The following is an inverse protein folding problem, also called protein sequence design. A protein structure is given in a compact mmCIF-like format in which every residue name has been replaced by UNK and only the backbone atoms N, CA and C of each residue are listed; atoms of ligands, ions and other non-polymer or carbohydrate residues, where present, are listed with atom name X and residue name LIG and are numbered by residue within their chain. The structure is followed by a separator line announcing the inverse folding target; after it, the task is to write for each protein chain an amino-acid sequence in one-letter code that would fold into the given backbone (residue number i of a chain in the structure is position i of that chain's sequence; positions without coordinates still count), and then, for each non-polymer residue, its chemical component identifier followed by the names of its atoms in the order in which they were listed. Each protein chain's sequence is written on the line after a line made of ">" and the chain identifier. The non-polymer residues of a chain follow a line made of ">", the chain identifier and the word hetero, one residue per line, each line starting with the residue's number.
data_IF_847564231922
#
_entry.id   IF_847564231922
#
_cell.length_a   1.000
_cell.length_b   1.000
_cell.length_c   1.000
_cell.angle_alpha   90.00
_cell.angle_beta   90.00
_cell.angle_gamma   90.00
#
_symmetry.space_group_name_H-M   'P 1'
#
loop_
_entity.id
_entity.type
_entity.pdbx_description
1 polymer ?
#
# COMPACT_ATOMS: atom_id res chain seq x y z
N UNK A 1 16.15 4.08 5.54
CA UNK A 1 17.09 3.85 5.92
C UNK A 1 17.99 2.73 5.48
N UNK A 2 16.88 1.41 5.44
CA UNK A 2 18.11 0.15 4.64
C UNK A 2 17.41 0.56 3.13
N UNK A 3 16.23 1.18 2.90
CA UNK A 3 16.06 0.78 1.22
C UNK A 3 17.26 1.85 0.70
N UNK A 4 17.45 3.27 1.38
CA UNK A 4 18.20 3.95 0.91
C UNK A 4 19.82 3.69 0.44
N UNK A 5 20.12 3.31 1.69
CA UNK A 5 21.66 2.68 2.01
C UNK A 5 21.73 1.34 0.49
N UNK A 6 21.15 1.16 0.44
CA UNK A 6 20.76 -0.26 -0.83
C UNK A 6 20.98 0.72 -1.97
N UNK A 7 19.62 1.51 -2.30
CA UNK A 7 20.30 2.31 -3.85
C UNK A 7 21.16 3.07 -3.51
N UNK A 8 21.84 3.42 -2.69
CA UNK A 8 22.87 4.37 -2.98
C UNK A 8 24.30 3.03 -3.34
N UNK A 9 24.18 2.08 -2.27
CA UNK A 9 25.25 0.93 -2.84
C UNK A 9 24.69 0.47 -4.37
N UNK A 10 23.72 0.25 -5.15
CA UNK A 10 23.35 0.01 -6.06
C UNK A 10 23.65 1.47 -7.08
N UNK A 11 23.71 2.59 -7.15
CA UNK A 11 23.93 3.93 -8.18
C UNK A 11 25.31 3.59 -8.02
N UNK A 12 26.70 3.10 -6.84
CA UNK A 12 27.62 3.39 -6.73
C UNK A 12 27.92 2.23 -7.61
N UNK A 13 27.71 1.02 -7.25
CA UNK A 13 28.09 0.07 -8.34
C UNK A 13 28.18 -0.07 -9.59
N UNK A 14 26.53 0.20 -10.40
CA UNK A 14 26.36 0.74 -11.54
C UNK A 14 27.36 2.17 -12.51
N UNK A 15 28.02 3.26 -11.62
CA UNK A 15 28.70 3.79 -11.42
C UNK A 15 29.77 3.34 -11.67
N UNK A 16 30.39 2.35 -11.32
CA UNK A 16 31.76 1.50 -11.52
C UNK A 16 32.26 0.87 -13.27
N UNK A 17 30.84 0.84 -13.49
CA UNK A 17 30.93 0.36 -15.17
C UNK A 17 31.68 1.29 -16.21
N UNK A 18 32.48 0.34 -16.85
CA UNK A 18 33.02 1.69 -18.49
C UNK A 18 31.67 1.78 -19.41
N UNK A 19 31.35 2.82 -18.92
CA UNK A 19 29.97 2.99 -19.61
C UNK A 19 29.96 2.71 -21.25
N UNK A 20 31.19 3.66 -21.40
CA UNK A 20 31.88 3.74 -23.02
C UNK A 20 31.56 2.02 -23.59
N UNK A 21 32.27 1.44 -23.42
CA UNK A 21 32.12 -0.26 -23.05
C UNK A 21 30.61 -1.08 -23.75
N UNK A 22 29.61 -0.23 -22.82
CA UNK A 22 27.82 -1.14 -23.28
C UNK A 22 27.68 -0.86 -24.60
N UNK A 23 27.20 -1.99 -25.06
CA UNK A 23 25.73 -1.80 -26.35
C UNK A 23 25.16 -0.81 -25.28
N UNK A 24 24.26 -0.10 -26.76
CA UNK A 24 23.49 1.03 -26.74
C UNK A 24 22.19 0.16 -25.83
N UNK A 25 21.65 -0.50 -25.47
CA UNK A 25 20.64 -1.36 -24.80
C UNK A 25 20.81 -1.03 -22.99
N UNK A 26 22.20 -1.85 -23.57
CA UNK A 26 22.74 -1.42 -22.08
C UNK A 26 23.09 -0.11 -21.00
N UNK A 27 23.35 0.54 -21.88
CA UNK A 27 23.49 1.90 -21.33
C UNK A 27 22.29 2.73 -21.47
N UNK A 28 21.57 2.20 -22.23
CA UNK A 28 19.76 3.15 -21.97
C UNK A 28 19.56 2.44 -20.86
N UNK A 29 19.56 0.93 -20.41
CA UNK A 29 19.32 0.13 -19.16
C UNK A 29 19.93 0.72 -17.83
N UNK A 30 21.23 1.02 -17.75
CA UNK A 30 21.77 1.55 -16.47
C UNK A 30 21.49 3.35 -16.57
N UNK A 31 21.29 3.95 -17.07
CA UNK A 31 20.91 5.30 -17.45
C UNK A 31 19.59 5.54 -16.73
N UNK A 32 18.27 4.34 -16.88
CA UNK A 32 17.26 4.42 -16.24
C UNK A 32 17.65 3.55 -14.60
N UNK A 33 18.21 2.50 -14.45
CA UNK A 33 18.80 2.36 -13.49
C UNK A 33 19.05 3.32 -12.37
N UNK A 34 20.09 4.00 -12.90
CA UNK A 34 20.77 5.25 -12.32
C UNK A 34 19.64 6.17 -11.80
N UNK A 35 18.96 6.51 -12.97
CA UNK A 35 17.75 7.53 -12.26
C UNK A 35 17.02 7.13 -10.93
N UNK A 36 16.65 5.69 -11.83
CA UNK A 36 15.66 4.67 -10.45
C UNK A 36 16.62 4.68 -9.18
N UNK A 37 17.30 4.29 -8.76
CA UNK A 37 18.29 4.03 -7.61
C UNK A 37 18.06 5.79 -7.11
N UNK A 38 19.05 6.80 -8.12
CA UNK A 38 18.86 7.96 -7.29
C UNK A 38 17.49 8.84 -6.70
N UNK A 39 16.82 8.57 -7.85
CA UNK A 39 15.34 8.81 -7.08
C UNK A 39 15.04 8.31 -5.71
N UNK A 40 15.28 6.81 -5.64
CA UNK A 40 14.39 6.42 -4.56
C UNK A 40 15.99 6.46 -3.33
N UNK A 41 17.10 7.31 -3.60
CA UNK A 41 17.77 7.49 -2.60
C UNK A 41 17.74 8.98 -1.84
N UNK A 42 17.22 9.65 -2.78
CA UNK A 42 16.63 11.00 -2.40
C UNK A 42 15.35 10.59 -1.63
N UNK A 43 14.52 10.26 -1.57
CA UNK A 43 13.69 9.69 -0.20
C UNK A 43 14.42 10.44 1.13
N UNK A 44 15.03 10.04 1.88
CA UNK A 44 16.19 9.87 2.68
C UNK A 44 15.56 9.99 3.66
N UNK A 45 15.38 10.98 4.72
CA UNK A 45 15.14 11.92 5.78
C UNK A 45 13.77 11.37 5.63
N UNK A 46 13.48 12.29 4.42
CA UNK A 46 11.63 12.65 4.08
C UNK A 46 10.88 11.57 3.83
N UNK A 47 11.52 10.28 4.29
CA UNK A 47 10.47 8.65 4.69
C UNK A 47 9.28 9.01 5.59
N UNK A 48 9.27 9.68 6.23
CA UNK A 48 8.28 10.05 7.80
C UNK A 48 7.14 10.62 6.40
N UNK A 49 7.58 11.55 5.84
CA UNK A 49 6.29 12.45 5.11
C UNK A 49 5.53 11.38 3.81
N UNK A 50 5.57 9.95 4.34
CA UNK A 50 5.00 9.18 3.32
C UNK A 50 3.88 9.16 4.27
N UNK A 51 2.39 8.49 3.18
CA UNK A 51 1.84 8.55 3.83
C UNK A 51 0.92 7.04 2.65
N UNK A 52 0.60 5.85 4.10
CA UNK A 52 0.44 5.23 3.16
C UNK A 52 -1.47 4.94 2.85
N UNK A 53 -1.87 5.94 3.90
CA UNK A 53 -3.35 6.21 3.99
C UNK A 53 -3.82 7.31 3.52
N UNK A 54 -4.82 7.10 2.26
CA UNK A 54 -5.61 8.30 2.04
C UNK A 54 -6.91 8.39 1.46
N UNK A 55 -7.90 9.23 1.20
CA UNK A 55 -9.04 9.39 0.76
C UNK A 55 -9.55 8.48 -0.61
N UNK A 56 -8.32 8.90 -1.53
CA UNK A 56 -8.38 7.83 -3.22
C UNK A 56 -7.54 6.07 -3.05
N UNK A 57 -5.99 6.53 -3.08
CA UNK A 57 -5.41 5.84 -2.66
C UNK A 57 -4.50 4.68 -2.13
N UNK A 58 -5.32 5.32 -0.62
CA UNK A 58 -4.77 4.67 0.25
C UNK A 58 -5.28 3.37 0.46
N UNK A 59 -3.84 2.94 1.22
CA UNK A 59 -4.22 1.22 1.50
C UNK A 59 -5.99 0.44 1.86
N UNK A 60 -6.87 0.85 2.87
CA UNK A 60 -7.47 1.43 3.67
C UNK A 60 -8.91 1.03 2.27
N UNK A 61 -8.65 1.57 1.20
CA UNK A 61 -9.18 1.95 -0.33
C UNK A 61 -8.92 0.68 -0.86
N UNK A 62 -7.60 0.80 -1.34
CA UNK A 62 -7.00 0.05 -2.26
C UNK A 62 -7.28 -1.57 -2.22
N UNK A 63 -6.47 -1.74 -0.46
CA UNK A 63 -6.17 -3.28 -0.85
C UNK A 63 -7.59 -4.21 -0.63
N UNK A 64 -9.08 -4.03 -0.50
CA UNK A 64 -9.90 -4.89 -0.70
C UNK A 64 -10.03 -5.03 -2.54
N UNK A 65 -9.88 -3.58 -3.04
CA UNK A 65 -10.27 -3.96 -4.12
C UNK A 65 -9.30 -5.16 -5.18
N UNK A 66 -8.00 -4.80 -4.80
CA UNK A 66 -6.17 -6.11 -5.04
C UNK A 66 -7.16 -7.07 -5.03
N UNK A 67 -7.28 -7.41 -3.78
CA UNK A 67 -7.63 -8.89 -2.88
C UNK A 67 -8.87 -9.08 -4.04
N UNK A 68 -10.33 -8.38 -4.54
CA UNK A 68 -11.23 -8.35 -5.24
C UNK A 68 -10.81 -8.99 -6.41
N UNK A 69 -9.41 -8.88 -7.29
CA UNK A 69 -9.15 -8.71 -8.75
C UNK A 69 -8.17 -9.76 -8.28
N UNK A 70 -7.60 -10.25 -7.66
CA UNK A 70 -6.27 -11.57 -7.42
C UNK A 70 -7.06 -12.56 -8.13
N UNK A 71 -6.80 -13.33 -8.84
CA UNK A 71 -7.00 -14.07 -10.20
C UNK A 71 -6.57 -15.84 -9.57
N UNK A 72 -7.69 -16.75 -9.43
CA UNK A 72 -8.15 -18.17 -9.61
C UNK A 72 -7.18 -19.08 -10.88
N UNK A 73 -5.92 -19.22 -10.87
CA UNK A 73 -5.20 -20.00 -12.07
C UNK A 73 -5.11 -21.45 -11.66
N UNK A 74 -4.59 -21.67 -10.64
CA UNK A 74 -4.23 -23.04 -9.33
C UNK A 74 -4.89 -23.23 -8.28
N UNK A 75 -5.50 -24.44 -7.56
CA UNK A 75 -5.96 -24.61 -6.46
C UNK A 75 -4.44 -24.11 -5.62
N UNK A 76 -3.44 -23.55 -6.13
CA UNK A 76 -2.34 -22.98 -5.08
C UNK A 76 -2.90 -21.24 -4.71
N UNK A 77 -3.45 -20.94 -5.92
CA UNK A 77 -3.90 -19.05 -6.01
C UNK A 77 -4.94 -18.97 -4.79
N UNK A 78 -5.57 -20.23 -4.43
CA UNK A 78 -6.92 -20.48 -4.06
C UNK A 78 -6.23 -20.17 -2.45
N UNK A 79 -5.28 -21.09 -1.83
CA UNK A 79 -4.75 -21.43 -1.11
C UNK A 79 -3.98 -19.88 -0.22
N UNK A 80 -3.20 -20.12 -1.24
CA UNK A 80 -2.47 -17.94 -1.30
C UNK A 80 -3.21 -17.02 -0.84
N UNK A 81 -3.86 -16.72 -1.84
CA UNK A 81 -5.35 -15.79 -1.63
C UNK A 81 -6.08 -16.17 0.44
N UNK A 82 -5.89 -17.06 0.85
CA UNK A 82 -6.59 -17.30 1.93
C UNK A 82 -5.60 -17.40 2.90
N UNK A 83 -4.34 -17.78 2.81
CA UNK A 83 -3.13 -17.00 3.64
C UNK A 83 -3.24 -15.24 3.77
N UNK A 84 -3.56 -14.59 2.18
CA UNK A 84 -2.83 -12.99 2.14
C UNK A 84 -4.14 -12.80 2.95
N UNK A 85 -5.32 -13.08 3.03
CA UNK A 85 -6.55 -12.32 4.02
C UNK A 85 -6.23 -12.63 5.65
N UNK A 86 -5.18 -13.24 5.83
CA UNK A 86 -4.78 -14.07 7.31
C UNK A 86 -3.47 -12.46 7.83
N UNK A 87 -3.22 -11.90 6.61
CA UNK A 87 -1.70 -11.26 6.71
C UNK A 87 -2.75 -9.58 6.80
N UNK A 88 -3.48 -9.78 6.71
CA UNK A 88 -4.58 -8.06 6.30
C UNK A 88 -3.78 -7.47 7.83
N UNK A 89 -4.49 -8.41 9.40
CA UNK A 89 -4.70 -7.11 10.47
C UNK A 89 -3.36 -7.24 10.72
N UNK A 90 -1.61 -8.00 11.07
CA UNK A 90 -0.77 -7.65 11.11
C UNK A 90 -0.29 -6.49 10.29
N UNK A 91 -0.83 -6.57 8.68
CA UNK A 91 -0.07 -5.28 7.73
C UNK A 91 -0.95 -4.13 8.51
N UNK A 92 -2.19 -4.00 8.99
CA UNK A 92 -2.97 -2.72 9.75
C UNK A 92 -2.09 -2.45 10.72
N UNK A 93 -2.04 -2.97 11.51
CA UNK A 93 -0.67 -3.14 12.75
C UNK A 93 -0.14 -2.32 12.33
N UNK A 94 0.72 -2.82 11.90
CA UNK A 94 2.38 -2.44 10.99
C UNK A 94 2.02 -0.64 10.63
N UNK A 95 0.70 -0.51 9.98
CA UNK A 95 0.62 1.27 9.43
C UNK A 95 0.09 1.88 10.99
N UNK A 96 -0.94 1.03 11.74
CA UNK A 96 -1.19 1.85 13.12
C UNK A 96 0.21 2.35 13.41
N UNK A 97 1.19 1.13 13.85
CA UNK A 97 2.23 1.75 14.68
C UNK A 97 2.78 3.35 13.38
N UNK A 98 2.81 2.66 12.12
CA UNK A 98 3.78 3.90 11.59
C UNK A 98 2.85 4.98 12.19
N UNK A 99 1.72 5.21 12.12
CA UNK A 99 0.71 6.41 12.30
C UNK A 99 0.68 7.02 13.69
N UNK A 100 1.46 5.90 14.77
CA UNK A 100 1.55 6.33 16.00
C UNK A 100 2.72 7.25 16.00
N UNK A 101 3.62 6.80 15.50
CA UNK A 101 5.21 7.22 15.56
C UNK A 101 5.13 8.99 14.33
N UNK A 102 4.29 8.77 13.23
CA UNK A 102 3.99 10.00 12.78
C UNK A 102 3.21 10.82 13.98
N UNK A 103 2.38 11.04 14.51
CA UNK A 103 1.67 11.73 15.38
C UNK A 103 2.28 11.98 16.57
N UNK A 104 3.53 11.18 17.02
CA UNK A 104 4.83 11.82 17.89
C UNK A 104 5.36 12.90 17.37
N UNK A 105 5.57 12.68 16.19
CA UNK A 105 6.58 14.13 15.46
C UNK A 105 5.86 14.99 14.90
N UNK A 106 4.36 14.68 15.43
CA UNK A 106 3.11 16.54 14.42
C UNK A 106 3.19 16.16 13.03
N UNK A 107 3.44 14.68 12.44
CA UNK A 107 3.24 14.50 10.87
C UNK A 107 2.05 13.71 10.92
N UNK A 108 0.91 13.83 11.30
CA UNK A 108 -0.11 12.46 11.24
C UNK A 108 -1.48 13.84 10.15
N UNK A 109 -1.80 13.17 9.85
CA UNK A 109 -2.76 13.91 8.55
C UNK A 109 -4.01 14.84 9.31
N UNK A 110 -4.76 15.47 8.46
CA UNK A 110 -5.49 16.70 9.02
C UNK A 110 -7.02 15.98 9.56
N UNK A 111 -7.79 16.47 10.40
CA UNK A 111 -8.66 15.59 10.59
C UNK A 111 -9.82 15.89 9.50
N UNK A 112 -9.89 16.38 8.48
CA UNK A 112 -10.52 16.49 6.92
C UNK A 112 -10.20 15.04 7.00
N UNK A 113 -9.06 15.22 6.45
CA UNK A 113 -8.79 13.64 5.99
C UNK A 113 -8.82 12.10 6.23
N UNK A 114 -8.21 12.50 7.78
CA UNK A 114 -8.60 11.47 8.74
C UNK A 114 -10.77 11.29 8.63
N UNK A 115 -11.57 12.20 8.72
CA UNK A 115 -12.96 11.84 8.55
C UNK A 115 -12.77 11.20 7.38
N UNK A 116 -12.75 11.42 6.26
CA UNK A 116 -12.54 10.70 4.73
C UNK A 116 -12.25 9.54 4.91
N UNK A 117 -11.16 8.95 5.61
CA UNK A 117 -10.39 7.69 5.65
C UNK A 117 -11.49 7.06 6.35
N UNK A 118 -11.75 7.11 7.74
CA UNK A 118 -12.55 6.80 9.37
C UNK A 118 -14.19 6.21 8.16
N UNK A 119 -14.37 6.98 7.76
CA UNK A 119 -15.81 6.75 6.82
C UNK A 119 -15.21 5.31 5.63
N UNK A 120 -14.86 5.39 4.91
CA UNK A 120 -14.06 4.51 4.38
C UNK A 120 -14.37 3.03 4.92
N UNK A 121 -13.53 2.93 6.25
CA UNK A 121 -13.33 2.07 7.27
C UNK A 121 -14.57 1.84 7.63
N UNK A 122 -15.50 2.64 7.97
CA UNK A 122 -16.84 2.45 8.99
C UNK A 122 -17.39 1.97 7.72
N UNK A 123 -17.61 2.17 6.79
CA UNK A 123 -18.88 1.81 5.32
C UNK A 123 -18.04 0.36 4.73
N UNK A 124 -16.38 -0.32 5.04
CA UNK A 124 -16.77 -1.90 4.73
C UNK A 124 -17.01 -2.32 5.68
N UNK A 125 -17.04 -2.13 7.01
CA UNK A 125 -17.04 -3.08 8.51
C UNK A 125 -18.80 -2.89 8.49
N UNK A 126 -19.53 -1.90 7.86
CA UNK A 126 -20.85 -2.09 8.54
C UNK A 126 -21.80 -3.23 8.63
N UNK A 127 -21.44 -3.75 7.21
CA UNK A 127 -22.63 -5.16 6.99
C UNK A 127 -21.30 -6.37 7.12
N UNK A 128 -21.15 -7.03 8.26
CA UNK A 128 -19.71 -7.83 8.12
C UNK A 128 -19.97 -9.16 8.04
N UNK A 129 -21.67 -9.32 8.04
CA UNK A 129 -22.21 -11.09 7.45
C UNK A 129 -22.58 -11.24 6.34
N UNK A 130 -22.60 -9.93 5.27
CA UNK A 130 -22.55 -9.82 3.79
C UNK A 130 -21.57 -8.81 3.30
N UNK A 131 -20.68 -8.84 3.81
CA UNK A 131 -19.64 -8.76 2.96
C UNK A 131 -19.41 -9.15 1.46
N UNK A 132 -19.25 -7.65 0.41
CA UNK A 132 -19.56 -8.19 -0.65
C UNK A 132 -18.31 -8.95 -1.45
N UNK A 133 -17.11 -8.63 -0.59
CA UNK A 133 -15.81 -9.76 -0.98
C UNK A 133 -16.12 -11.54 -0.62
N UNK A 134 -16.84 -11.72 0.10
CA UNK A 134 -17.75 -12.92 0.26
C UNK A 134 -18.27 -13.48 -1.16
N UNK A 135 -19.30 -12.84 -1.98
CA UNK A 135 -19.88 -13.03 -3.64
C UNK A 135 -18.94 -12.73 -4.11
N UNK A 136 -17.66 -11.74 -4.27
CA UNK A 136 -16.93 -11.91 -4.85
C UNK A 136 -15.94 -13.47 -5.16
N UNK A 137 -15.49 -13.86 -4.23
CA UNK A 137 -15.15 -14.98 -3.93
C UNK A 137 -15.83 -16.09 -4.53
N UNK A 138 -17.18 -16.22 -4.21
CA UNK A 138 -17.59 -17.53 -4.22
C UNK A 138 -17.94 -17.25 -5.59
N UNK A 139 -18.24 -16.48 -6.35
CA UNK A 139 -18.60 -16.48 -8.14
C UNK A 139 -17.12 -16.68 -8.67
N UNK A 140 -15.71 -16.24 -8.45
CA UNK A 140 -14.26 -16.42 -8.90
C UNK A 140 -14.39 -18.76 -8.54
N UNK A 141 -14.83 -18.51 -7.28
CA UNK A 141 -14.63 -20.23 -6.94
C UNK A 141 -15.27 -20.68 -8.09
N UNK A 142 -16.85 -20.29 -8.85
CA UNK A 142 -17.48 -21.23 -9.70
C UNK A 142 -16.97 -20.87 -10.93
N UNK A 143 -16.39 -19.76 -11.48
CA UNK A 143 -15.81 -19.29 -12.31
C UNK A 143 -14.11 -20.12 -12.54
N UNK A 144 -13.84 -21.16 -11.83
CA UNK A 144 -12.40 -21.63 -11.84
C UNK A 144 -12.98 -23.31 -12.22
N UNK A 145 -13.07 -23.45 -13.12
CA UNK A 145 -13.81 -24.66 -13.43
C UNK A 145 -12.45 -25.70 -13.61
N UNK A 146 -12.60 -26.28 -12.33
CA UNK A 146 -11.65 -27.65 -12.29
C UNK A 146 -11.98 -28.59 -11.45
N UNK A 147 -11.98 -30.19 -12.27
CA UNK A 147 -13.28 -31.06 -12.05
C UNK A 147 -12.27 -31.74 -10.73
N UNK A 148 -11.34 -31.23 -10.10
CA UNK A 148 -11.23 -31.56 -8.92
C UNK A 148 -11.96 -30.94 -7.53
N UNK A 149 -12.48 -29.82 -8.02
CA UNK A 149 -13.11 -29.19 -7.21
C UNK A 149 -14.72 -29.57 -7.31
N UNK A 150 -15.35 -30.04 -6.01
CA UNK A 150 -16.42 -30.57 -5.92
C UNK A 150 -17.44 -29.04 -5.52
N UNK A 151 -19.06 -29.44 -5.77
CA UNK A 151 -19.40 -28.48 -4.17
C UNK A 151 -19.50 -28.38 -3.14
N UNK A 152 -19.00 -29.72 -2.22
CA UNK A 152 -18.72 -29.77 -0.98
C UNK A 152 -17.60 -28.51 -0.61
N UNK A 153 -16.71 -28.72 -1.72
CA UNK A 153 -14.92 -28.05 -1.39
C UNK A 153 -15.40 -26.47 -1.44
N UNK A 154 -15.89 -26.31 -2.74
CA UNK A 154 -16.70 -24.94 -3.04
C UNK A 154 -17.27 -24.46 -1.91
N UNK A 155 -17.84 -25.35 -0.96
CA UNK A 155 -18.87 -24.55 0.20
C UNK A 155 -17.72 -24.60 1.40
N UNK A 156 -17.11 -24.99 1.55
CA UNK A 156 -15.92 -25.63 2.39
C UNK A 156 -14.92 -24.40 2.83
N UNK A 157 -14.61 -23.61 1.36
CA UNK A 157 -14.05 -22.63 0.75
C UNK A 157 -14.36 -21.03 1.06
N UNK A 158 -16.05 -21.39 0.73
CA UNK A 158 -16.55 -19.79 1.11
C UNK A 158 -16.75 -20.12 2.36
N UNK A 159 -16.88 -20.66 3.03
CA UNK A 159 -17.14 -20.82 5.08
C UNK A 159 -15.78 -20.98 5.49
N UNK A 160 -14.76 -21.15 5.26
CA UNK A 160 -13.29 -20.29 5.80
C UNK A 160 -13.12 -19.47 5.27
N UNK A 161 -12.80 -18.72 4.12
CA UNK A 161 -13.16 -17.35 3.89
C UNK A 161 -14.09 -16.12 4.46
N UNK A 162 -15.06 -16.54 4.38
CA UNK A 162 -16.08 -15.98 5.41
C UNK A 162 -15.71 -16.04 6.78
N UNK A 163 -15.47 -16.64 7.57
CA UNK A 163 -14.44 -16.71 8.66
C UNK A 163 -13.38 -16.07 8.56
N UNK A 164 -12.12 -15.93 7.84
CA UNK A 164 -11.15 -14.81 7.85
C UNK A 164 -11.62 -13.58 7.65
N UNK A 165 -12.68 -13.33 6.95
CA UNK A 165 -13.05 -11.83 6.90
C UNK A 165 -13.80 -11.44 8.27
N UNK A 166 -14.24 -12.22 8.75
CA UNK A 166 -14.58 -11.89 10.20
C UNK A 166 -13.93 -12.01 11.27
N UNK A 167 -13.06 -12.86 11.25
CA UNK A 167 -11.86 -12.84 12.31
C UNK A 167 -10.49 -12.08 12.26
N UNK A 168 -9.96 -11.71 10.59
CA UNK A 168 -9.13 -10.70 10.25
C UNK A 168 -9.57 -9.57 9.65
N UNK A 169 -10.10 -9.51 8.59
CA UNK A 169 -10.12 -8.48 7.59
C UNK A 169 -11.41 -7.32 8.19
N UNK A 170 -11.91 -7.90 9.13
CA UNK A 170 -13.19 -6.63 9.17
C UNK A 170 -12.31 -6.26 11.05
N UNK A 171 -11.88 -7.30 11.75
CA UNK A 171 -11.20 -6.68 12.62
C UNK A 171 -10.19 -5.58 12.94
N UNK A 172 -9.56 -5.52 11.47
CA UNK A 172 -7.83 -5.25 11.08
C UNK A 172 -8.73 -3.85 10.77
N UNK A 173 -9.61 -3.38 9.92
CA UNK A 173 -10.14 -2.31 9.63
C UNK A 173 -10.79 -1.60 11.06
N UNK A 174 -11.37 -2.11 12.01
CA UNK A 174 -12.06 -1.57 12.78
C UNK A 174 -10.68 -1.18 13.88
N UNK A 175 -9.56 -2.01 13.95
CA UNK A 175 -8.42 -1.71 15.23
C UNK A 175 -7.71 -0.07 14.04
N UNK A 176 -8.16 -0.26 13.11
CA UNK A 176 -7.72 0.88 12.14
C UNK A 176 -8.12 2.12 12.72
N UNK A 177 -9.51 2.69 12.38
CA UNK A 177 -10.45 2.98 12.71
C UNK A 177 -10.24 3.94 13.87
N UNK A 178 -10.24 2.49 15.06
CA UNK A 178 -9.78 3.38 16.25
C UNK A 178 -8.90 4.06 16.95
N UNK A 179 -7.73 3.26 15.95
CA UNK A 179 -6.32 3.89 16.55
C UNK A 179 -6.18 5.13 15.82
N UNK A 180 -6.54 5.46 14.41
CA UNK A 180 -6.50 6.34 14.25
C UNK A 180 -7.28 7.70 14.39
N UNK A 181 -8.48 7.17 14.64
CA UNK A 181 -9.27 8.43 16.09
C UNK A 181 -8.76 8.85 17.09
N UNK A 182 -8.07 8.14 17.92
CA UNK A 182 -7.10 8.26 19.38
C UNK A 182 -6.13 9.47 18.67
N UNK A 183 -5.77 9.80 17.24
CA UNK A 183 -4.59 10.23 17.01
C UNK A 183 -5.11 11.29 16.34
N UNK A 184 -6.87 11.92 16.63
CA UNK A 184 -7.31 13.13 15.92
C UNK A 184 -6.57 14.57 16.67
N UNK A 185 -6.25 15.29 15.77
CA UNK A 185 -5.89 16.28 16.12
C UNK A 185 -4.35 16.37 16.77
N UNK A 186 -3.85 15.80 16.36
CA UNK A 186 -1.89 15.42 16.96
C UNK A 186 -1.31 16.03 15.45
N UNK A 187 -1.84 16.30 14.37
CA UNK A 187 -1.04 16.87 13.26
C UNK A 187 -0.43 18.66 13.55
N UNK A 188 0.38 18.70 13.28
CA UNK A 188 0.58 20.16 13.34
C UNK A 188 0.42 20.83 12.20
N UNK A 189 -0.08 20.49 11.40
CA UNK A 189 -0.76 21.16 9.70
C UNK A 189 -1.70 20.57 9.39
N UNK A 190 -2.82 21.64 9.27
CA UNK A 190 -3.89 21.12 8.25
C UNK A 190 -3.94 21.58 6.88
N UNK A 191 -2.82 22.26 6.48
CA UNK A 191 -2.73 22.84 4.95
C UNK A 191 -1.27 22.11 4.19
N UNK A 192 -1.77 20.93 4.47
CA UNK A 192 -0.69 19.98 3.74
C UNK A 192 0.71 20.14 3.48
N UNK A 193 1.29 18.72 2.48
CA UNK A 193 2.51 19.03 2.79
C UNK A 193 3.89 20.27 2.48
N UNK A 194 3.32 21.17 1.98
CA UNK A 194 4.22 22.51 1.84
C UNK A 194 4.53 23.21 3.77
N UNK A 195 3.84 22.69 4.24
CA UNK A 195 4.03 23.04 5.99
C UNK A 195 4.77 22.40 6.70
N UNK A 196 5.09 21.41 6.42
CA UNK A 196 5.78 20.31 6.79
C UNK A 196 7.55 20.45 6.46
N UNK A 197 8.11 20.62 7.46
CA UNK A 197 10.07 19.93 7.49
C UNK A 197 10.21 19.32 6.63
N UNK A 198 10.82 19.71 5.19
CA UNK A 198 11.19 18.59 4.16
C UNK A 198 9.68 18.60 3.29
N UNK A 199 8.76 19.04 3.53
CA UNK A 199 7.73 18.76 2.45
C UNK A 199 7.99 19.25 0.91
N UNK A 200 9.09 20.73 1.03
CA UNK A 200 8.83 20.74 -0.58
C UNK A 200 10.12 19.52 -1.08
N UNK A 201 10.75 19.15 -0.66
CA UNK A 201 11.99 17.96 -0.98
C UNK A 201 11.11 16.86 -1.37
N UNK A 202 10.39 16.37 -0.56
CA UNK A 202 9.25 15.21 -0.65
C UNK A 202 8.30 15.11 -1.70
N UNK A 203 8.19 16.82 -1.86
CA UNK A 203 7.14 16.69 -3.29
C UNK A 203 7.93 16.70 -4.55
N UNK A 204 9.35 17.18 -4.70
CA UNK A 204 10.36 17.17 -5.74
C UNK A 204 10.32 15.43 -5.67
N UNK A 205 10.92 14.58 -4.48
CA UNK A 205 10.70 13.59 -4.67
C UNK A 205 9.64 12.95 -5.57
N UNK A 206 8.67 12.95 -4.82
CA UNK A 206 7.35 12.56 -5.43
C UNK A 206 6.82 12.62 -7.13
N UNK A 207 7.04 14.13 -7.22
CA UNK A 207 7.09 14.22 -8.61
C UNK A 207 8.21 13.60 -9.68
N UNK A 208 9.65 13.69 -9.35
CA UNK A 208 10.53 12.74 -9.88
C UNK A 208 10.15 11.30 -10.14
N UNK A 209 9.29 10.56 -8.85
CA UNK A 209 9.37 9.09 -8.49
C UNK A 209 8.10 9.08 -9.75
N UNK A 210 7.27 9.68 -9.63
CA UNK A 210 5.92 9.47 -10.44
C UNK A 210 6.16 9.81 -11.92
N UNK A 211 6.96 10.77 -12.19
CA UNK A 211 7.00 11.65 -13.99
C UNK A 211 7.96 11.89 -14.08
N UNK A 212 9.07 10.92 -13.76
CA UNK A 212 10.90 11.17 -13.87
C UNK A 212 10.89 12.38 -14.26
N UNK A 213 10.32 13.94 -14.19
CA UNK A 213 10.42 15.27 -14.43
C UNK A 213 11.18 15.95 -13.15
N UNK A 214 11.94 16.89 -13.11
CA UNK A 214 12.56 17.35 -11.77
C UNK A 214 11.60 18.89 -11.18
N UNK A 215 10.77 18.83 -12.46
CA UNK A 215 9.64 20.15 -12.46
C UNK A 215 9.02 20.14 -12.73
N UNK A 216 7.89 20.62 -11.59
CA UNK A 216 6.57 21.23 -12.50
C UNK A 216 6.57 21.85 -13.25
N UNK A 217 6.61 22.40 -14.93
CA UNK A 217 6.64 23.53 -15.62
C UNK A 217 5.82 24.65 -15.09
N UNK A 218 5.88 25.96 -15.61
CA UNK A 218 4.92 27.23 -15.53
C UNK A 218 4.35 26.54 -16.89
N UNK A 219 2.94 26.06 -16.50
CA UNK A 219 1.88 25.88 -17.51
C UNK A 219 1.03 26.94 -17.55
#
# INVERSE_FOLDING_TARGET
>A
AKTTRLCQEYEKELKSFAYSRLSEENRLTCDMLLLYFHTRASLGKNSALDEPLGPGLGVQAQLPILLAEYTFRTKEDISDYLKLLSTVRPYFQSIIKLEKQKSQSGLFMSDTTLDRILKQCHSFVANPDSNYMDDIFAQKLKAFSNPAFNSEDQKKLCTYHHKLILTEVIPAYQELADSLESLRGTGKSSRGLAFFEGGREYYLYLLQSQTCLLYTSDA
#
